data_IF_395845976547
#
_entry.id   IF_395845976547
#
_cell.length_a   1.000
_cell.length_b   1.000
_cell.length_c   1.000
_cell.angle_alpha   90.00
_cell.angle_beta   90.00
_cell.angle_gamma   90.00
#
_symmetry.space_group_name_H-M   'P 1'
#
loop_
_entity.id
_entity.type
_entity.pdbx_description
1 polymer ?
#
# COMPACT_ATOMS: atom_id res chain seq x y z
N UNK A 1 -8.41 7.39 12.35
CA UNK A 1 -8.13 5.79 12.02
C UNK A 1 -9.05 4.85 12.18
N UNK A 2 -10.03 5.74 13.26
CA UNK A 2 -11.46 5.42 13.35
C UNK A 2 -12.51 4.58 12.17
N UNK A 3 -11.88 5.04 10.63
CA UNK A 3 -12.84 4.06 9.97
C UNK A 3 -12.10 2.80 9.53
N UNK A 4 -10.84 2.97 9.82
CA UNK A 4 -10.40 0.84 10.13
C UNK A 4 -11.08 0.08 11.39
N UNK A 5 -11.15 1.00 12.19
CA UNK A 5 -11.38 0.88 13.79
C UNK A 5 -13.17 0.70 13.87
N UNK A 6 -13.69 0.92 12.73
CA UNK A 6 -15.28 0.82 12.98
C UNK A 6 -15.54 -0.48 12.11
N UNK A 7 -14.73 -0.81 11.02
CA UNK A 7 -15.11 -2.27 10.41
C UNK A 7 -14.35 -2.93 10.67
N UNK A 8 -13.21 -3.64 11.77
CA UNK A 8 -12.21 -4.19 11.48
C UNK A 8 -11.85 -4.42 13.09
N UNK A 9 -11.68 -5.21 13.60
CA UNK A 9 -10.82 -5.61 14.98
C UNK A 9 -9.36 -4.71 15.18
N UNK A 10 -8.79 -4.27 14.29
CA UNK A 10 -7.76 -3.46 14.60
C UNK A 10 -8.28 -2.34 15.26
N UNK A 11 -6.90 -1.76 16.28
CA UNK A 11 -6.75 -0.21 16.87
C UNK A 11 -5.40 0.05 16.92
N UNK A 12 -5.77 1.72 16.65
CA UNK A 12 -4.71 2.13 16.71
C UNK A 12 -4.39 3.30 17.87
N UNK A 13 -3.34 3.04 18.60
CA UNK A 13 -3.26 3.81 19.72
C UNK A 13 -1.68 4.18 20.18
N UNK A 14 -2.08 5.30 20.57
CA UNK A 14 -1.15 6.22 21.01
C UNK A 14 0.33 5.63 21.39
N UNK A 15 1.78 5.42 20.77
CA UNK A 15 2.76 4.74 21.29
C UNK A 15 2.90 5.03 22.81
N UNK A 16 3.29 4.27 23.83
CA UNK A 16 3.77 4.97 25.01
C UNK A 16 5.25 4.38 24.98
N UNK A 17 5.62 2.95 24.98
CA UNK A 17 6.82 2.15 25.64
C UNK A 17 6.80 1.48 24.77
N UNK A 18 6.10 1.65 23.49
CA UNK A 18 6.47 -0.26 22.77
C UNK A 18 7.23 0.07 21.58
N UNK A 19 8.08 -1.27 21.90
CA UNK A 19 9.44 -1.44 20.94
C UNK A 19 9.28 -0.87 19.60
N UNK A 20 8.05 -1.39 19.25
CA UNK A 20 7.85 -1.74 17.58
C UNK A 20 6.09 -0.85 17.51
N UNK A 21 6.23 -0.16 16.48
CA UNK A 21 5.16 0.66 16.24
C UNK A 21 4.89 1.43 14.74
N UNK A 22 3.90 1.89 14.42
CA UNK A 22 4.05 2.51 13.11
C UNK A 22 4.36 3.81 13.00
N UNK A 23 4.79 4.50 12.39
CA UNK A 23 5.80 5.99 12.31
C UNK A 23 5.22 6.44 11.32
N UNK A 24 4.28 7.64 11.47
CA UNK A 24 3.75 8.66 10.49
C UNK A 24 4.37 9.58 10.14
N UNK A 25 4.72 9.99 8.91
CA UNK A 25 6.04 11.23 8.75
C UNK A 25 5.80 12.31 7.81
N UNK A 26 5.99 13.51 7.93
CA UNK A 26 5.97 14.42 6.64
C UNK A 26 7.40 14.12 5.43
N UNK A 27 7.03 13.35 4.85
CA UNK A 27 8.38 13.33 3.71
C UNK A 27 7.88 13.41 2.18
N UNK A 28 8.48 13.77 1.48
CA UNK A 28 7.88 13.75 -0.02
C UNK A 28 7.35 12.57 -0.36
N UNK A 29 6.46 12.71 -1.02
CA UNK A 29 4.97 11.31 -1.17
C UNK A 29 3.97 11.23 -0.47
N UNK A 30 3.24 9.98 -0.81
CA UNK A 30 2.73 9.33 -0.48
C UNK A 30 3.25 7.97 -0.36
N UNK A 31 3.32 6.89 0.30
CA UNK A 31 4.15 5.78 0.46
C UNK A 31 3.96 5.08 2.32
N UNK A 32 3.91 3.92 2.03
CA UNK A 32 4.33 2.88 3.21
C UNK A 32 5.59 1.85 2.91
N UNK A 33 6.73 1.73 4.07
CA UNK A 33 7.21 0.92 4.45
C UNK A 33 6.88 0.10 4.81
N UNK A 34 7.50 -1.39 5.18
CA UNK A 34 6.92 -2.23 6.07
C UNK A 34 5.31 -2.62 6.19
N UNK A 35 4.98 -3.87 6.57
CA UNK A 35 4.12 -4.11 6.79
C UNK A 35 3.21 -4.29 8.52
N UNK A 36 2.64 -5.06 9.37
CA UNK A 36 2.17 -5.01 10.48
C UNK A 36 2.95 -6.10 10.93
N UNK A 37 3.75 -6.87 9.90
CA UNK A 37 4.92 -7.57 10.63
C UNK A 37 6.06 -6.92 10.70
N UNK A 38 6.00 -6.09 10.48
CA UNK A 38 7.89 -5.27 10.47
C UNK A 38 7.49 -4.60 11.61
N UNK A 39 8.34 -4.71 12.32
CA UNK A 39 8.24 -4.05 13.69
C UNK A 39 8.54 -2.54 14.14
N UNK A 40 8.85 -1.47 12.99
CA UNK A 40 8.73 -0.25 12.26
C UNK A 40 8.54 0.51 11.24
N UNK A 41 7.24 -0.24 10.84
CA UNK A 41 6.56 -0.21 9.69
C UNK A 41 6.58 1.87 9.13
N UNK A 42 7.06 2.52 8.40
CA UNK A 42 6.55 3.92 8.29
C UNK A 42 5.83 4.42 7.08
N UNK A 43 5.37 5.02 7.53
CA UNK A 43 4.29 5.69 6.35
C UNK A 43 4.21 7.21 6.00
N UNK A 44 4.86 7.65 4.81
CA UNK A 44 4.82 9.82 4.36
C UNK A 44 3.57 9.76 4.12
N UNK A 45 3.01 11.38 5.02
CA UNK A 45 1.88 11.82 4.17
C UNK A 45 2.68 13.07 4.09
N UNK A 46 3.34 13.25 2.50
CA UNK A 46 3.69 14.69 2.15
C UNK A 46 2.83 15.49 1.74
N UNK A 47 3.40 16.58 0.92
CA UNK A 47 2.47 17.69 0.36
C UNK A 47 1.42 16.76 -0.87
N UNK A 48 -0.18 17.33 -0.46
CA UNK A 48 -1.33 16.50 -1.15
C UNK A 48 -1.16 15.03 -0.67
N UNK A 49 -1.05 14.44 0.24
CA UNK A 49 -1.36 13.41 0.60
C UNK A 49 -2.23 13.07 2.03
N UNK A 50 -2.76 14.03 2.31
CA UNK A 50 -3.52 14.37 3.40
C UNK A 50 -5.06 14.26 3.05
N UNK A 51 -5.64 13.60 1.96
CA UNK A 51 -6.74 13.48 1.81
C UNK A 51 -7.51 12.28 2.07
N UNK A 52 -8.72 12.30 2.75
CA UNK A 52 -9.22 10.97 3.59
C UNK A 52 -8.51 8.88 3.21
N UNK A 53 -8.80 9.12 1.63
CA UNK A 53 -8.58 7.94 0.76
C UNK A 53 -7.29 7.41 0.81
N UNK A 54 -6.42 8.58 0.41
CA UNK A 54 -4.87 8.59 0.54
C UNK A 54 -4.21 7.84 1.84
N UNK A 55 -4.73 8.73 2.57
CA UNK A 55 -3.93 8.33 3.93
C UNK A 55 -4.77 6.76 4.41
N UNK A 56 -6.22 6.51 4.10
CA UNK A 56 -6.81 4.98 4.84
C UNK A 56 -5.42 4.53 3.72
N UNK A 57 -5.11 4.57 2.34
CA UNK A 57 -4.87 3.58 1.78
C UNK A 57 -3.17 3.19 2.33
N UNK A 58 -2.59 4.47 2.70
CA UNK A 58 -1.35 3.83 3.70
C UNK A 58 -0.91 3.25 4.59
N UNK A 59 -2.32 3.63 5.41
CA UNK A 59 -3.06 2.53 6.48
C UNK A 59 -2.78 1.13 5.99
N UNK A 60 -3.60 0.77 5.11
CA UNK A 60 -4.03 -0.76 4.81
C UNK A 60 -2.21 -1.09 4.08
N UNK A 61 -1.78 -0.50 3.71
CA UNK A 61 -0.42 -0.58 2.79
C UNK A 61 0.32 -1.07 4.27
N UNK A 62 0.52 -0.91 5.31
CA UNK A 62 0.88 -0.69 6.75
C UNK A 62 0.49 -1.96 7.16
N UNK A 63 -0.64 -2.09 7.34
CA UNK A 63 -1.72 -3.42 7.82
C UNK A 63 -1.45 -4.48 6.79
N UNK A 64 -0.83 -4.58 5.76
CA UNK A 64 -0.07 -5.60 5.24
C UNK A 64 -1.14 -6.04 3.99
N UNK A 65 -1.84 -4.89 3.47
CA UNK A 65 -2.69 -5.07 2.02
C UNK A 65 -1.65 -4.30 0.70
N UNK A 66 -1.43 -5.30 -0.10
CA UNK A 66 -1.30 -4.75 -1.16
C UNK A 66 -2.26 -3.83 -2.60
N UNK A 67 -1.81 -3.54 -3.31
CA UNK A 67 -2.53 -2.79 -4.55
C UNK A 67 -3.43 -4.32 -5.38
N UNK A 68 -4.67 -3.99 -5.28
CA UNK A 68 -5.83 -4.87 -5.82
C UNK A 68 -4.74 -5.50 -6.97
N UNK A 69 -4.68 -4.89 -7.92
CA UNK A 69 -4.04 -5.01 -9.72
C UNK A 69 -2.83 -6.49 -9.00
N UNK A 70 -2.44 -6.50 -8.24
CA UNK A 70 -1.44 -7.41 -7.71
C UNK A 70 -1.69 -8.67 -7.13
N UNK A 71 -3.38 -8.93 -7.09
CA UNK A 71 -3.66 -10.38 -6.53
C UNK A 71 -3.09 -11.49 -7.17
N UNK A 72 -3.00 -12.47 -7.10
CA UNK A 72 -2.76 -13.61 -8.17
C UNK A 72 -4.08 -14.24 -9.24
N UNK A 73 -5.23 -13.72 -9.02
CA UNK A 73 -6.29 -13.91 -10.35
C UNK A 73 -6.63 -13.15 -10.70
N UNK A 74 -5.81 -11.88 -10.73
CA UNK A 74 -6.19 -10.39 -11.56
C UNK A 74 -6.63 -10.36 -12.58
N UNK A 75 -5.61 -11.54 -13.26
CA UNK A 75 -6.00 -12.17 -14.97
C UNK A 75 -6.39 -12.48 -15.59
N UNK A 76 -8.27 -12.79 -14.34
CA UNK A 76 -9.17 -13.00 -14.62
C UNK A 76 -10.20 -12.25 -14.95
N UNK A 77 -9.27 -10.67 -14.18
CA UNK A 77 -10.92 -9.29 -14.05
C UNK A 77 -9.93 -8.56 -14.43
N UNK A 78 -8.82 -8.13 -15.29
CA UNK A 78 -7.94 -6.79 -15.91
C UNK A 78 -7.09 -7.36 -16.71
N UNK A 79 -7.11 -6.77 -17.69
CA UNK A 79 -5.71 -6.67 -18.87
C UNK A 79 -4.93 -5.85 -18.39
N UNK A 80 -3.79 -5.78 -18.11
CA UNK A 80 -2.66 -4.85 -18.22
C UNK A 80 -2.27 -4.48 -19.39
N UNK A 81 -2.32 -3.42 -19.83
CA UNK A 81 -1.65 -2.87 -21.33
C UNK A 81 -0.26 -2.53 -21.01
N UNK A 82 0.41 -3.39 -21.09
CA UNK A 82 2.11 -3.17 -20.85
C UNK A 82 3.00 -2.00 -21.61
N UNK A 83 2.51 -1.83 -22.94
CA UNK A 83 2.79 -1.07 -24.15
C UNK A 83 2.79 0.45 -22.91
N UNK A 84 1.40 0.85 -22.35
CA UNK A 84 1.48 2.15 -21.91
C UNK A 84 2.02 2.07 -20.81
N UNK A 85 2.99 1.23 -19.97
CA UNK A 85 3.29 1.31 -18.35
C UNK A 85 4.99 1.89 -18.80
N UNK A 86 5.13 3.12 -18.30
CA UNK A 86 6.92 4.08 -18.71
C UNK A 86 8.07 2.39 -18.28
N UNK A 87 8.78 2.70 -18.84
CA UNK A 87 10.43 2.08 -18.71
C UNK A 87 10.45 2.13 -17.37
N UNK A 88 11.33 0.77 -16.83
CA UNK A 88 11.52 1.04 -15.21
C UNK A 88 10.29 1.23 -14.62
N UNK A 89 8.73 1.30 -14.88
CA UNK A 89 7.76 2.05 -13.82
C UNK A 89 7.13 -0.08 -13.50
N UNK A 90 7.59 -0.84 -14.51
CA UNK A 90 7.13 -2.18 -13.90
C UNK A 90 6.73 -2.78 -12.64
N UNK A 91 8.07 -2.94 -12.19
CA UNK A 91 8.36 -3.56 -10.75
C UNK A 91 8.03 -2.57 -9.58
N UNK A 92 7.49 -1.33 -10.00
CA UNK A 92 7.25 -0.60 -8.82
C UNK A 92 5.11 -0.65 -8.95
N UNK A 93 4.92 -1.11 -10.14
CA UNK A 93 3.50 -1.33 -9.78
C UNK A 93 2.96 -3.31 -9.83
N UNK A 94 4.00 -3.74 -10.41
CA UNK A 94 3.45 -5.27 -10.25
C UNK A 94 4.72 -6.58 -9.44
N UNK A 95 3.92 -6.92 -8.14
CA UNK A 95 4.59 -7.27 -7.28
C UNK A 95 4.58 -9.15 -8.02
N UNK A 96 3.58 -9.58 -8.64
CA UNK A 96 4.11 -10.97 -9.02
C UNK A 96 3.69 -10.80 -10.80
N UNK A 97 5.07 -11.29 -11.00
CA UNK A 97 4.50 -11.94 -12.72
C UNK A 97 4.16 -12.63 -13.13
N UNK A 98 2.78 -12.85 -12.94
CA UNK A 98 2.01 -14.76 -13.83
C UNK A 98 1.99 -13.91 -15.23
N UNK A 99 3.16 -14.03 -16.22
CA UNK A 99 2.89 -13.22 -17.77
C UNK A 99 1.77 -14.20 -18.31
N UNK A 100 0.48 -13.73 -18.60
CA UNK A 100 0.02 -14.01 -20.16
C UNK A 100 0.08 -12.71 -20.69
N UNK A 101 1.61 -12.53 -21.47
CA UNK A 101 1.65 -11.37 -22.25
C UNK A 101 0.81 -12.15 -23.26
N UNK A 102 -0.51 -11.72 -23.49
CA UNK A 102 -1.13 -11.04 -25.05
C UNK A 102 -0.54 -10.75 -25.64
N UNK A 103 0.11 -10.93 -26.45
CA UNK A 103 0.63 -10.31 -27.41
C UNK A 103 -0.77 -10.62 -28.15
N UNK A 104 -1.23 -9.60 -29.01
CA UNK A 104 -2.02 -9.01 -30.02
C UNK A 104 -1.07 -8.59 -30.95
#
# INVERSE_FOLDING_TARGET
MDEIELYSRIRFEPRRREQCYLTLTKRDGCWTTGTIDDCRPRISLGMGCTEFGTILHELLHAIGFEHEHNRPDRSDYVIINWRNIENGKQRHKMKFPFFRTVNK
#
